data_IF_389582865771
#
_entry.id   IF_389582865771
#
_cell.length_a   1.000
_cell.length_b   1.000
_cell.length_c   1.000
_cell.angle_alpha   90.00
_cell.angle_beta   90.00
_cell.angle_gamma   90.00
#
_symmetry.space_group_name_H-M   'P 1'
#
loop_
_entity.id
_entity.type
_entity.pdbx_description
1 polymer ?
#
# COMPACT_ATOMS: atom_id res chain seq x y z
N UNK A 1 -30.80 12.56 -62.91
CA UNK A 1 -30.77 11.69 -62.63
C UNK A 1 -29.71 11.35 -62.76
N UNK A 2 -28.93 11.21 -61.16
CA UNK A 2 -27.45 11.27 -61.32
C UNK A 2 -27.43 10.01 -60.10
N UNK A 3 -26.56 8.60 -60.45
CA UNK A 3 -26.18 7.82 -59.60
C UNK A 3 -25.40 7.90 -58.48
N UNK A 4 -25.62 7.96 -57.37
CA UNK A 4 -24.33 7.71 -56.45
C UNK A 4 -24.09 6.37 -56.23
N UNK A 5 -22.68 5.89 -55.92
CA UNK A 5 -22.42 4.77 -55.41
C UNK A 5 -22.50 4.43 -54.00
N UNK A 6 -23.01 3.59 -53.56
CA UNK A 6 -23.33 2.95 -51.81
C UNK A 6 -22.09 3.16 -51.87
N UNK A 7 -21.58 3.50 -51.00
CA UNK A 7 -20.02 2.74 -50.32
C UNK A 7 -20.54 1.59 -49.36
N UNK A 8 -20.24 0.24 -49.34
CA UNK A 8 -20.78 -0.68 -48.35
C UNK A 8 -20.13 -0.32 -46.84
N UNK A 9 -21.14 -0.38 -46.11
CA UNK A 9 -20.73 -0.33 -44.07
C UNK A 9 -20.49 -1.32 -43.64
N UNK A 10 -18.78 -1.53 -43.89
CA UNK A 10 -17.65 -2.18 -43.21
C UNK A 10 -17.61 -1.62 -42.03
N UNK A 11 -18.26 -2.46 -40.63
CA UNK A 11 -17.33 -2.76 -39.95
C UNK A 11 -16.92 -1.63 -38.99
N UNK A 12 -17.95 -0.54 -38.15
CA UNK A 12 -17.78 0.36 -37.14
C UNK A 12 -17.10 -0.75 -35.81
N UNK A 13 -15.56 -1.28 -36.02
CA UNK A 13 -15.44 -2.09 -34.49
C UNK A 13 -15.17 -1.16 -33.75
N UNK A 14 -16.06 -0.38 -32.92
CA UNK A 14 -15.96 0.12 -31.30
C UNK A 14 -15.22 -0.86 -31.18
N UNK A 15 -13.72 -0.14 -30.59
CA UNK A 15 -13.23 -0.78 -29.76
C UNK A 15 -13.96 -0.32 -28.52
N UNK A 16 -15.07 -0.69 -27.38
CA UNK A 16 -15.32 -1.02 -26.15
C UNK A 16 -14.01 -1.19 -25.47
N UNK A 17 -13.43 -0.21 -25.16
CA UNK A 17 -12.62 -0.38 -23.82
C UNK A 17 -13.57 -0.44 -23.02
N UNK A 18 -13.72 -1.86 -22.58
CA UNK A 18 -14.04 -2.88 -21.87
C UNK A 18 -13.19 -2.18 -20.09
N UNK A 19 -13.98 -1.12 -19.76
CA UNK A 19 -13.64 -1.25 -18.55
C UNK A 19 -13.57 -2.61 -18.09
N UNK A 20 -12.59 -2.87 -17.63
CA UNK A 20 -12.39 -4.52 -17.08
C UNK A 20 -13.30 -4.38 -15.59
N UNK A 21 -14.48 -4.14 -15.53
CA UNK A 21 -15.26 -4.26 -14.04
C UNK A 21 -14.65 -4.76 -12.95
N UNK A 22 -13.68 -4.00 -12.33
CA UNK A 22 -13.20 -4.33 -10.90
C UNK A 22 -14.54 -4.41 -10.49
N UNK A 23 -14.87 -6.15 -10.37
CA UNK A 23 -15.56 -6.88 -9.21
C UNK A 23 -14.32 -7.19 -8.10
N UNK A 24 -14.77 -6.26 -7.73
CA UNK A 24 -13.42 -5.92 -6.03
C UNK A 24 -13.27 -4.36 -6.18
N UNK A 25 -13.95 -3.87 -6.56
CA UNK A 25 -13.58 -2.16 -6.22
C UNK A 25 -14.05 -2.47 -4.35
N UNK A 26 -13.41 -2.61 -3.98
CA UNK A 26 -13.47 -2.67 -2.90
C UNK A 26 -14.36 -1.04 -1.55
N UNK A 27 -15.31 -1.69 -1.20
CA UNK A 27 -15.82 -0.67 -0.27
C UNK A 27 -14.87 -0.59 0.77
N UNK A 28 -13.80 -0.05 1.28
CA UNK A 28 -13.34 0.42 2.24
C UNK A 28 -14.74 0.90 3.27
N UNK A 29 -15.10 0.30 4.18
CA UNK A 29 -16.29 0.43 5.32
C UNK A 29 -15.27 0.56 6.36
N UNK A 30 -14.81 1.27 6.74
CA UNK A 30 -14.48 2.12 7.84
C UNK A 30 -15.32 1.93 8.93
N UNK A 31 -15.62 1.11 9.98
CA UNK A 31 -16.91 0.89 10.51
C UNK A 31 -16.65 2.15 11.91
N UNK A 32 -16.45 2.96 11.60
CA UNK A 32 -16.13 3.87 12.57
C UNK A 32 -17.15 4.23 13.62
N UNK A 33 -17.51 3.72 14.70
CA UNK A 33 -18.16 4.08 16.01
C UNK A 33 -17.46 4.83 16.75
N UNK A 34 -18.05 6.61 16.63
CA UNK A 34 -18.02 7.32 17.72
C UNK A 34 -17.61 8.68 17.33
N UNK A 35 -18.81 9.61 16.96
CA UNK A 35 -18.33 11.18 16.32
C UNK A 35 -18.56 11.72 17.56
N UNK A 36 -17.09 12.50 17.87
CA UNK A 36 -17.17 13.63 19.17
C UNK A 36 -16.04 14.54 18.45
N UNK A 37 -16.81 15.40 18.23
CA UNK A 37 -16.82 16.96 17.56
C UNK A 37 -15.89 17.61 18.39
N UNK A 38 -14.15 18.11 18.44
CA UNK A 38 -13.32 18.72 19.16
C UNK A 38 -12.67 20.15 18.55
N UNK A 39 -13.42 21.17 18.81
CA UNK A 39 -13.48 22.68 18.64
C UNK A 39 -11.84 23.35 19.09
N UNK A 40 -11.19 23.68 18.47
CA UNK A 40 -9.85 24.04 18.99
C UNK A 40 -9.74 25.23 18.17
N UNK A 41 -10.05 26.32 19.00
CA UNK A 41 -9.42 27.61 18.42
C UNK A 41 -8.07 27.98 19.12
N UNK A 42 -7.32 28.51 17.69
CA UNK A 42 -5.45 28.90 17.59
C UNK A 42 -5.16 30.01 16.87
N UNK A 43 -4.77 30.89 17.43
CA UNK A 43 -4.30 32.25 17.03
C UNK A 43 -3.09 32.22 16.81
N UNK A 44 -2.63 33.56 15.08
CA UNK A 44 -1.69 33.53 14.50
C UNK A 44 -0.41 33.81 15.09
N UNK A 45 0.35 33.15 14.37
CA UNK A 45 1.71 33.72 13.58
C UNK A 45 3.31 33.93 14.48
N UNK A 46 3.94 33.21 14.05
CA UNK A 46 5.54 34.15 14.06
C UNK A 46 6.36 32.96 13.27
N UNK A 47 7.45 33.29 12.51
CA UNK A 47 8.81 32.17 11.79
C UNK A 47 9.20 31.13 12.37
N UNK A 48 9.80 29.99 12.23
CA UNK A 48 10.69 28.92 12.89
C UNK A 48 11.68 29.52 14.03
N UNK A 49 11.78 28.54 14.74
CA UNK A 49 12.69 28.21 15.53
C UNK A 49 12.66 27.16 15.83
N UNK A 50 13.56 26.47 15.91
CA UNK A 50 14.23 24.29 16.37
C UNK A 50 13.47 24.60 18.40
N UNK A 51 12.11 24.08 17.50
CA UNK A 51 11.68 23.82 19.32
C UNK A 51 11.79 22.51 19.36
N UNK A 52 12.54 22.11 20.27
CA UNK A 52 12.01 20.73 21.13
C UNK A 52 10.49 20.00 20.99
N UNK A 53 11.08 19.19 20.33
CA UNK A 53 9.39 17.95 20.53
C UNK A 53 9.32 18.04 21.92
N UNK A 54 8.43 18.77 22.80
CA UNK A 54 8.18 18.48 23.55
C UNK A 54 6.83 17.52 23.89
N UNK A 55 6.97 16.36 23.87
CA UNK A 55 5.76 15.46 24.88
C UNK A 55 4.68 16.11 23.99
N UNK A 56 4.07 16.36 22.94
CA UNK A 56 2.61 15.78 22.91
C UNK A 56 2.73 14.13 22.75
N UNK A 57 2.69 13.40 23.66
CA UNK A 57 2.32 11.85 23.19
C UNK A 57 1.61 11.94 22.10
N UNK A 58 2.04 11.46 20.99
CA UNK A 58 1.10 11.27 19.94
C UNK A 58 0.30 10.22 19.86
N UNK A 59 -0.84 10.35 20.49
CA UNK A 59 -2.50 9.79 20.43
C UNK A 59 -2.59 9.65 19.41
N UNK A 60 -1.83 9.26 18.15
CA UNK A 60 -2.32 9.29 16.49
C UNK A 60 -1.19 8.21 16.09
N UNK A 61 -1.63 7.03 15.71
CA UNK A 61 -0.77 6.01 14.89
C UNK A 61 -0.55 6.61 13.42
N UNK A 62 -0.43 8.30 13.39
CA UNK A 62 -1.01 8.87 11.98
C UNK A 62 0.30 9.89 12.05
N UNK A 63 1.16 9.53 11.71
CA UNK A 63 2.58 10.82 12.19
C UNK A 63 2.48 11.23 10.24
N UNK A 64 1.99 12.72 10.02
CA UNK A 64 2.22 13.25 8.95
C UNK A 64 3.39 13.86 8.52
N UNK A 65 3.12 13.46 7.05
CA UNK A 65 4.28 13.41 6.49
C UNK A 65 4.24 14.65 5.79
N UNK A 66 5.36 15.45 5.71
CA UNK A 66 5.44 16.56 4.39
C UNK A 66 5.17 16.03 2.96
N UNK A 67 4.80 17.43 2.54
CA UNK A 67 5.03 16.87 1.14
C UNK A 67 6.30 16.60 0.23
N UNK A 68 7.09 17.28 0.53
CA UNK A 68 8.73 17.39 0.42
C UNK A 68 8.97 15.71 0.32
N UNK A 69 8.39 15.16 1.39
CA UNK A 69 9.26 13.90 1.95
C UNK A 69 8.50 13.09 0.77
N UNK A 70 7.23 13.16 0.60
CA UNK A 70 5.93 12.28 0.18
C UNK A 70 6.31 12.01 -1.34
N UNK A 71 6.67 13.38 -1.47
CA UNK A 71 7.27 13.18 -3.14
C UNK A 71 8.34 13.03 -3.98
N UNK A 72 9.21 12.38 -2.71
CA UNK A 72 10.45 11.48 -2.93
C UNK A 72 10.28 10.17 -3.03
N UNK A 73 8.97 9.65 -2.35
CA UNK A 73 8.74 7.96 -2.02
C UNK A 73 7.17 7.83 -2.56
N UNK A 74 6.35 8.46 -3.35
CA UNK A 74 5.22 8.56 -3.78
C UNK A 74 5.67 8.33 -5.68
N UNK A 75 4.80 8.39 -6.34
CA UNK A 75 4.45 8.53 -7.37
C UNK A 75 3.80 9.84 -7.30
N UNK A 76 4.38 10.53 -7.90
CA UNK A 76 3.79 12.24 -8.36
C UNK A 76 3.35 12.25 -9.92
N UNK A 77 2.57 13.21 -10.07
CA UNK A 77 1.85 13.35 -11.74
C UNK A 77 3.14 13.97 -12.11
N UNK A 78 4.02 14.61 -11.91
CA UNK A 78 5.43 14.54 -12.78
C UNK A 78 6.13 13.70 -12.86
N UNK A 79 5.80 12.48 -11.93
CA UNK A 79 7.00 11.33 -11.95
C UNK A 79 6.27 9.90 -11.84
N UNK A 80 5.60 9.84 -12.51
CA UNK A 80 4.96 8.62 -12.60
C UNK A 80 5.93 7.63 -13.24
N UNK A 81 6.88 7.90 -13.39
CA UNK A 81 7.75 6.39 -14.11
C UNK A 81 7.88 5.28 -13.03
N UNK A 82 7.81 4.62 -14.05
CA UNK A 82 8.03 3.03 -12.68
C UNK A 82 8.89 2.48 -12.30
N UNK A 83 9.07 2.26 -10.95
CA UNK A 83 10.41 1.71 -10.73
C UNK A 83 10.66 -0.02 -11.19
N UNK A 84 12.24 -0.29 -11.22
CA UNK A 84 12.83 -1.57 -11.58
C UNK A 84 11.69 -3.17 -11.09
N UNK A 85 11.42 -2.37 -9.76
CA UNK A 85 10.59 -3.89 -8.76
C UNK A 85 8.88 -3.34 -9.31
N UNK A 86 8.06 -2.50 -9.71
CA UNK A 86 7.14 -2.30 -10.39
C UNK A 86 7.25 -2.75 -11.31
N UNK A 87 7.99 -2.77 -12.23
CA UNK A 87 8.27 -3.44 -13.61
C UNK A 87 8.13 -5.02 -13.85
N UNK A 88 8.83 -5.72 -12.98
CA UNK A 88 9.01 -6.65 -12.50
C UNK A 88 7.74 -7.76 -11.70
N UNK A 89 6.63 -7.04 -11.13
CA UNK A 89 5.75 -7.18 -10.68
C UNK A 89 4.58 -7.90 -12.21
N UNK A 90 4.68 -6.69 -13.26
CA UNK A 90 4.20 -7.42 -14.22
C UNK A 90 4.31 -8.00 -15.00
N UNK A 91 5.64 -7.93 -15.41
CA UNK A 91 6.19 -9.38 -15.78
C UNK A 91 5.97 -10.54 -15.50
N UNK A 92 6.09 -10.71 -14.17
CA UNK A 92 5.47 -11.94 -13.29
C UNK A 92 6.41 -12.25 -12.48
N UNK A 93 5.91 -12.58 -11.02
CA UNK A 93 6.89 -13.28 -10.02
C UNK A 93 7.33 -14.60 -10.33
N UNK A 94 6.61 -15.25 -10.88
CA UNK A 94 6.60 -16.72 -11.41
C UNK A 94 6.71 -16.82 -12.81
N UNK A 95 7.60 -18.25 -12.77
CA UNK A 95 7.95 -18.98 -14.42
C UNK A 95 6.70 -18.80 -15.13
N UNK A 96 5.86 -19.19 -14.60
CA UNK A 96 4.76 -19.16 -15.17
C UNK A 96 3.74 -17.88 -15.80
N UNK A 97 3.54 -17.04 -14.68
CA UNK A 97 3.41 -15.57 -15.08
C UNK A 97 4.24 -15.01 -15.97
N UNK A 98 5.47 -15.01 -15.95
CA UNK A 98 6.61 -14.60 -16.95
C UNK A 98 6.30 -15.65 -18.38
N UNK A 99 6.06 -16.24 -18.92
CA UNK A 99 5.13 -16.52 -19.55
C UNK A 99 4.22 -16.39 -19.79
N UNK A 100 3.14 -16.60 -19.26
CA UNK A 100 2.01 -15.97 -19.53
C UNK A 100 1.94 -14.76 -20.02
N UNK A 101 2.36 -13.41 -19.73
CA UNK A 101 2.68 -12.01 -19.34
C UNK A 101 3.46 -12.03 -20.91
N UNK A 102 4.87 -13.03 -21.26
CA UNK A 102 5.23 -12.60 -22.54
C UNK A 102 4.61 -13.18 -23.61
N UNK A 103 3.62 -14.19 -23.62
CA UNK A 103 2.63 -14.51 -24.82
C UNK A 103 1.88 -14.17 -24.67
N UNK A 104 1.21 -13.19 -23.97
CA UNK A 104 0.08 -12.33 -23.88
C UNK A 104 0.85 -10.76 -24.90
N UNK A 105 1.58 -10.33 -24.30
CA UNK A 105 2.42 -9.29 -24.81
C UNK A 105 2.81 -10.16 -26.53
N UNK A 106 3.29 -11.18 -26.67
CA UNK A 106 3.53 -11.44 -27.98
C UNK A 106 2.34 -11.49 -29.09
N UNK A 107 1.39 -11.93 -28.33
CA UNK A 107 0.10 -12.03 -29.06
C UNK A 107 -0.41 -11.16 -29.81
N UNK A 108 -0.59 -9.99 -29.09
CA UNK A 108 -1.11 -8.16 -28.98
C UNK A 108 -0.04 -7.94 -29.83
N UNK A 109 1.46 -8.11 -29.62
CA UNK A 109 2.69 -7.39 -30.99
C UNK A 109 1.99 -8.33 -31.83
N UNK A 110 1.78 -9.14 -32.54
CA UNK A 110 1.97 -10.38 -33.76
C UNK A 110 0.15 -9.91 -33.92
N UNK A 111 -0.53 -9.82 -33.52
CA UNK A 111 -2.20 -9.69 -34.31
C UNK A 111 -2.28 -8.26 -34.34
N UNK A 112 -1.79 -7.16 -33.15
CA UNK A 112 -1.69 -5.61 -34.31
C UNK A 112 -1.00 -5.51 -35.01
N UNK A 113 0.64 -6.04 -35.02
CA UNK A 113 1.28 -6.02 -36.26
C UNK A 113 0.73 -6.58 -37.62
N UNK A 114 -0.10 -7.24 -37.21
CA UNK A 114 -0.82 -7.95 -38.65
C UNK A 114 -2.36 -6.50 -39.11
N UNK A 115 -2.51 -6.60 -38.00
CA UNK A 115 -3.82 -5.01 -37.96
C UNK A 115 -3.71 -4.06 -38.27
N UNK A 116 -1.91 -3.71 -38.23
CA UNK A 116 -1.69 -2.34 -38.56
C UNK A 116 -1.17 -2.53 -40.40
N UNK A 117 -0.55 -3.61 -40.59
CA UNK A 117 -0.61 -4.12 -41.70
C UNK A 117 -1.72 -4.13 -42.90
N UNK A 118 -2.66 -4.55 -42.46
CA UNK A 118 -3.98 -4.34 -43.37
C UNK A 118 -4.88 -2.90 -43.15
N UNK A 119 -4.39 -2.21 -42.11
CA UNK A 119 -4.81 -0.63 -41.96
C UNK A 119 -4.14 0.18 -42.89
N UNK A 120 -2.75 -0.26 -43.29
CA UNK A 120 -1.98 0.56 -44.14
C UNK A 120 -2.92 0.53 -45.32
N UNK A 121 -3.75 -0.10 -46.15
CA UNK A 121 -4.51 -0.24 -47.36
C UNK A 121 -5.41 1.32 -47.02
N UNK A 122 -6.04 1.40 -46.05
CA UNK A 122 -7.32 2.44 -45.64
C UNK A 122 -6.76 3.38 -45.39
N UNK A 123 -5.65 3.85 -44.12
CA UNK A 123 -5.31 5.06 -43.80
C UNK A 123 -4.13 5.30 -44.21
N UNK A 124 -3.20 5.22 -44.77
CA UNK A 124 -2.44 4.91 -45.03
C UNK A 124 -1.01 4.20 -44.67
N UNK A 125 0.43 4.13 -45.09
CA UNK A 125 1.59 3.64 -45.01
C UNK A 125 1.91 4.29 -43.82
N UNK A 126 2.06 5.30 -43.28
CA UNK A 126 3.08 6.67 -42.22
C UNK A 126 2.07 6.16 -41.23
N UNK A 127 0.93 6.44 -41.18
CA UNK A 127 0.10 5.71 -39.53
C UNK A 127 0.33 4.17 -39.19
N UNK A 128 0.09 3.81 -39.93
CA UNK A 128 0.25 1.92 -39.90
C UNK A 128 1.78 1.67 -39.65
N UNK A 129 2.43 2.15 -39.92
CA UNK A 129 3.78 2.25 -39.36
C UNK A 129 4.10 2.65 -37.97
N UNK A 130 3.56 3.44 -37.46
CA UNK A 130 3.44 4.17 -36.45
C UNK A 130 2.82 3.19 -35.02
N UNK A 131 1.39 2.47 -35.75
CA UNK A 131 0.60 1.41 -34.68
C UNK A 131 1.65 0.35 -34.77
N UNK A 132 2.31 -0.31 -35.83
CA UNK A 132 2.73 -1.26 -35.96
C UNK A 132 3.93 -1.59 -35.50
N UNK A 133 4.95 -0.34 -35.36
CA UNK A 133 5.62 -0.01 -34.17
C UNK A 133 5.21 -0.13 -32.78
N UNK A 134 4.45 0.39 -32.25
CA UNK A 134 3.22 0.74 -30.85
C UNK A 134 3.19 -1.32 -30.48
N UNK A 135 2.45 -1.72 -31.49
CA UNK A 135 2.19 -3.16 -31.18
C UNK A 135 3.56 -4.05 -31.35
N UNK A 136 4.48 -3.77 -32.15
CA UNK A 136 5.93 -4.55 -32.12
C UNK A 136 6.15 -3.98 -30.32
N UNK A 137 6.66 -3.07 -30.02
CA UNK A 137 6.68 -2.61 -28.43
C UNK A 137 5.91 -3.03 -27.40
N UNK A 138 4.90 -3.52 -27.85
CA UNK A 138 3.79 -4.14 -26.54
C UNK A 138 4.09 -4.76 -26.02
N UNK A 139 5.31 -5.95 -25.83
CA UNK A 139 5.25 -6.69 -24.68
C UNK A 139 6.65 -5.81 -23.43
N UNK A 140 7.29 -5.03 -24.04
CA UNK A 140 8.12 -3.72 -23.17
C UNK A 140 7.34 -2.82 -22.46
N UNK A 141 6.16 -2.39 -23.12
CA UNK A 141 5.41 -1.04 -22.95
C UNK A 141 4.69 -1.61 -21.96
N UNK A 142 3.84 -2.71 -22.31
CA UNK A 142 2.84 -3.42 -21.61
C UNK A 142 2.99 -3.31 -19.60
N UNK A 143 3.81 -3.98 -19.61
CA UNK A 143 4.04 -3.76 -17.99
C UNK A 143 4.49 -2.37 -17.49
N UNK A 144 5.13 -1.45 -18.66
CA UNK A 144 5.30 -0.17 -18.02
C UNK A 144 4.04 1.22 -17.87
N UNK A 145 3.15 0.71 -18.81
CA UNK A 145 1.48 1.07 -18.93
C UNK A 145 1.12 0.71 -17.86
N UNK A 146 1.37 -0.67 -17.21
CA UNK A 146 0.00 -1.36 -16.02
C UNK A 146 0.65 -0.77 -15.24
N UNK A 147 1.67 0.12 -14.73
CA UNK A 147 2.37 0.21 -13.45
C UNK A 147 2.21 1.71 -13.33
N UNK A 148 2.34 2.50 -14.96
CA UNK A 148 1.83 4.02 -15.20
C UNK A 148 0.57 3.93 -14.40
N UNK A 149 -0.33 3.07 -14.80
CA UNK A 149 -2.20 3.12 -14.48
C UNK A 149 -1.83 3.15 -13.14
N UNK A 150 -1.70 1.97 -12.50
CA UNK A 150 -1.60 1.45 -10.82
C UNK A 150 -1.11 2.69 -10.00
N UNK A 151 0.19 3.62 -10.37
CA UNK A 151 0.68 4.88 -9.82
C UNK A 151 -0.29 5.63 -9.79
N UNK A 152 -1.06 5.70 -10.91
CA UNK A 152 -1.88 6.54 -11.62
C UNK A 152 -3.14 6.82 -9.95
N UNK A 153 -3.86 5.26 -10.07
CA UNK A 153 -5.06 4.88 -9.15
C UNK A 153 -4.38 5.43 -7.75
N UNK A 154 -3.15 5.16 -7.26
CA UNK A 154 -3.19 5.28 -6.36
C UNK A 154 -3.37 6.69 -5.72
N UNK A 155 -3.15 7.31 -6.67
CA UNK A 155 -2.74 9.20 -6.36
C UNK A 155 -4.55 9.64 -6.67
N UNK A 156 -5.20 8.87 -7.59
CA UNK A 156 -6.49 9.27 -8.57
C UNK A 156 -6.25 10.73 -9.19
N UNK A 157 -4.88 10.81 -10.14
CA UNK A 157 -4.50 11.84 -10.33
C UNK A 157 -4.71 13.35 -9.59
N UNK A 158 -4.46 13.07 -8.34
CA UNK A 158 -4.59 14.60 -7.18
C UNK A 158 -3.37 14.33 -7.02
N UNK A 159 -3.16 16.11 -6.51
CA UNK A 159 -1.92 16.48 -5.94
C UNK A 159 -1.88 16.05 -4.80
N UNK A 160 -0.64 15.69 -4.24
CA UNK A 160 -0.34 15.90 -2.91
C UNK A 160 -0.53 17.35 -2.44
N UNK A 161 -0.68 16.88 -1.06
CA UNK A 161 -1.45 18.44 -0.30
C UNK A 161 -0.48 18.65 1.63
N UNK A 162 0.47 19.22 1.64
CA UNK A 162 1.10 19.17 3.44
C UNK A 162 -0.18 19.66 4.04
N UNK A 163 -0.50 18.79 4.91
CA UNK A 163 -0.93 18.85 5.96
C UNK A 163 -1.06 20.39 6.91
N UNK A 164 -0.02 20.81 7.34
CA UNK A 164 0.32 21.81 7.69
C UNK A 164 0.17 23.27 6.78
N UNK A 165 -0.52 23.28 5.71
CA UNK A 165 -0.92 24.43 4.91
C UNK A 165 -2.32 24.65 5.61
N UNK A 166 -2.21 25.83 6.00
CA UNK A 166 -3.28 27.26 6.57
C UNK A 166 -4.33 27.11 5.39
N UNK A 167 -5.80 26.78 5.54
CA UNK A 167 -6.98 26.65 4.51
C UNK A 167 -7.13 28.27 4.59
N UNK A 168 -6.63 29.51 5.56
CA UNK A 168 -7.20 30.64 5.27
C UNK A 168 -5.74 31.74 5.22
N UNK A 169 -4.82 31.18 4.35
CA UNK A 169 -3.61 32.08 4.46
C UNK A 169 -3.28 32.12 2.33
N UNK A 170 -3.85 30.93 1.89
CA UNK A 170 -3.42 30.37 1.02
C UNK A 170 -4.48 30.64 -0.33
N UNK A 171 -4.78 31.58 -0.74
CA UNK A 171 -6.08 31.86 -1.21
C UNK A 171 -6.15 31.14 -2.62
N UNK A 172 -5.19 30.50 -2.84
CA UNK A 172 -5.60 29.28 -4.00
C UNK A 172 -6.43 28.75 -3.78
N UNK A 173 -6.47 28.04 -2.38
CA UNK A 173 -7.35 26.58 -2.10
C UNK A 173 -8.81 27.18 -1.63
N UNK A 174 -9.16 28.19 -1.59
CA UNK A 174 -10.12 29.37 -0.51
C UNK A 174 -11.55 28.89 -1.49
N UNK A 175 -12.31 28.24 -0.71
CA UNK A 175 -13.45 27.87 -1.21
C UNK A 175 -13.82 26.45 -2.40
N UNK A 176 -12.51 25.84 -2.25
CA UNK A 176 -12.16 24.75 -2.57
C UNK A 176 -12.73 23.13 -1.80
N UNK A 177 -13.32 22.84 -1.42
CA UNK A 177 -14.01 21.55 -0.56
C UNK A 177 -12.48 20.91 -0.05
N UNK A 178 -11.95 20.78 0.81
CA UNK A 178 -11.12 19.50 1.07
C UNK A 178 -11.19 18.47 0.35
N UNK A 179 -11.84 17.45 0.11
CA UNK A 179 -12.12 16.41 -0.47
C UNK A 179 -11.33 16.51 -1.64
N UNK A 180 -11.45 18.07 -2.36
CA UNK A 180 -10.83 17.73 -3.61
C UNK A 180 -10.04 18.57 -4.03
N UNK A 181 -8.86 18.94 -2.80
CA UNK A 181 -7.54 19.82 -3.15
C UNK A 181 -6.42 18.60 -3.72
N UNK A 182 -6.69 17.52 -2.67
CA UNK A 182 -5.45 16.89 -2.78
C UNK A 182 -5.61 15.55 -1.95
N UNK A 183 -4.35 14.74 -1.63
CA UNK A 183 -3.81 14.17 -1.06
C UNK A 183 -3.16 13.93 -0.32
N UNK A 184 -3.68 14.13 1.78
CA UNK A 184 -2.42 14.29 2.64
C UNK A 184 -2.28 12.68 2.69
N UNK A 185 -0.51 13.07 3.21
CA UNK A 185 0.03 11.26 3.42
C UNK A 185 0.39 11.25 5.25
N UNK A 186 0.22 10.44 5.53
CA UNK A 186 0.99 9.82 6.84
C UNK A 186 1.35 8.42 7.15
N UNK A 187 2.41 8.50 7.81
CA UNK A 187 2.62 6.91 8.05
C UNK A 187 2.03 6.29 9.28
N UNK A 188 1.57 5.31 9.04
CA UNK A 188 0.35 4.46 9.91
C UNK A 188 1.91 3.49 10.27
N UNK A 189 1.77 3.35 11.86
CA UNK A 189 2.48 2.87 12.64
C UNK A 189 1.66 2.10 13.69
N UNK A 190 2.27 0.81 13.48
CA UNK A 190 1.02 -0.12 14.17
C UNK A 190 2.39 -1.64 14.73
N UNK A 191 1.60 -2.05 15.62
CA UNK A 191 2.40 -3.82 15.60
C UNK A 191 0.98 -4.56 14.96
N UNK A 192 1.96 -5.66 14.55
CA UNK A 192 1.29 -7.09 14.14
C UNK A 192 0.36 -7.32 15.34
N UNK A 193 -0.85 -7.53 15.08
CA UNK A 193 -2.04 -8.48 16.23
C UNK A 193 -2.51 -9.96 15.78
N UNK A 194 -2.24 -9.88 14.50
CA UNK A 194 -2.37 -11.48 14.09
C UNK A 194 -2.36 -11.58 12.59
N UNK A 195 -1.70 -12.95 12.32
CA UNK A 195 -1.00 -13.50 10.82
C UNK A 195 -1.66 -14.70 10.40
N UNK A 196 -2.59 -14.49 9.38
CA UNK A 196 -2.81 -16.22 9.13
C UNK A 196 -3.14 -15.69 7.59
N UNK A 197 -3.17 -17.26 6.93
CA UNK A 197 -3.67 -17.76 5.52
C UNK A 197 -4.81 -18.01 4.99
N UNK A 198 -5.77 -16.81 4.02
CA UNK A 198 -6.74 -17.28 3.51
C UNK A 198 -7.10 -17.53 2.45
N UNK A 199 -7.87 -18.58 1.83
CA UNK A 199 -8.19 -18.80 0.48
C UNK A 199 -9.04 -17.39 -0.32
N UNK A 200 -10.06 -17.30 0.53
CA UNK A 200 -10.85 -15.69 0.69
C UNK A 200 -10.64 -14.35 1.30
N UNK A 201 -10.48 -13.56 0.72
CA UNK A 201 -10.50 -12.08 1.80
C UNK A 201 -11.48 -12.35 2.75
N UNK A 202 -13.37 -12.95 2.72
CA UNK A 202 -14.33 -13.24 3.36
C UNK A 202 -14.17 -14.33 4.07
N UNK A 203 -12.91 -15.39 3.79
CA UNK A 203 -12.82 -15.91 4.90
C UNK A 203 -13.34 -16.21 6.48
N UNK A 204 -14.17 -16.89 6.99
CA UNK A 204 -14.32 -16.84 8.18
C UNK A 204 -12.96 -17.67 9.31
N UNK A 205 -13.28 -17.00 10.81
CA UNK A 205 -12.29 -17.62 11.05
C UNK A 205 -11.98 -19.18 11.34
N UNK A 206 -13.07 -19.92 10.69
CA UNK A 206 -12.82 -20.84 11.01
C UNK A 206 -12.35 -22.00 9.64
N UNK A 207 -11.66 -20.67 8.53
CA UNK A 207 -11.17 -21.04 7.29
C UNK A 207 -9.68 -20.36 7.25
N UNK A 208 -9.34 -20.07 8.46
CA UNK A 208 -7.97 -19.22 8.71
C UNK A 208 -7.24 -20.37 8.78
N UNK A 209 -5.72 -20.50 8.02
CA UNK A 209 -4.58 -21.17 8.38
C UNK A 209 -3.66 -20.37 8.77
N UNK A 210 -3.03 -21.09 10.03
CA UNK A 210 -1.57 -21.03 10.40
C UNK A 210 -0.38 -20.80 9.60
N UNK A 211 -0.02 -19.54 9.50
CA UNK A 211 0.79 -19.27 8.74
C UNK A 211 2.49 -20.39 8.97
N UNK A 212 2.64 -21.28 10.06
CA UNK A 212 3.51 -22.44 10.24
C UNK A 212 2.92 -23.33 8.87
N UNK A 213 1.57 -23.64 8.85
CA UNK A 213 1.25 -24.96 8.08
C UNK A 213 2.40 -24.75 6.86
N UNK A 214 2.14 -23.59 6.04
CA UNK A 214 2.97 -22.77 5.04
C UNK A 214 4.59 -22.57 4.79
N UNK A 215 5.54 -23.38 5.79
CA UNK A 215 7.12 -23.04 6.32
C UNK A 215 7.66 -24.02 4.96
N UNK A 216 6.73 -24.61 4.00
CA UNK A 216 7.83 -25.31 2.54
C UNK A 216 7.34 -24.35 1.45
N UNK A 217 6.28 -23.40 1.67
CA UNK A 217 5.23 -22.47 0.62
C UNK A 217 6.56 -21.60 -0.03
N UNK A 218 6.09 -21.75 -1.77
CA UNK A 218 6.60 -20.96 -2.62
C UNK A 218 5.69 -20.29 -3.41
N UNK A 219 5.82 -19.73 -4.06
CA UNK A 219 5.18 -18.22 -5.23
C UNK A 219 5.01 -19.80 -6.41
N UNK A 220 5.99 -20.65 -7.05
CA UNK A 220 5.86 -21.35 -7.92
C UNK A 220 5.17 -22.62 -7.15
N UNK A 221 4.77 -23.09 -6.18
CA UNK A 221 4.61 -24.19 -6.02
C UNK A 221 2.87 -23.94 -5.13
N UNK A 222 2.42 -22.93 -5.18
CA UNK A 222 0.63 -22.72 -4.39
C UNK A 222 -0.19 -23.67 -5.59
N UNK A 223 -0.01 -24.73 -4.38
CA UNK A 223 -0.83 -25.73 -4.92
C UNK A 223 -2.85 -24.62 -5.16
N UNK A 224 -2.94 -23.85 -4.64
CA UNK A 224 -4.30 -23.31 -4.29
C UNK A 224 -4.46 -22.23 -6.07
N UNK A 225 -3.35 -22.02 -6.37
CA UNK A 225 -3.51 -21.27 -7.56
C UNK A 225 -3.21 -22.01 -8.92
N UNK A 226 -2.65 -23.53 -8.63
CA UNK A 226 -2.58 -24.36 -9.50
C UNK A 226 -4.32 -25.24 -9.99
N UNK A 227 -4.85 -25.19 -8.96
CA UNK A 227 -5.61 -26.09 -8.93
C UNK A 227 -7.38 -25.09 -9.50
N UNK A 228 -6.91 -23.59 -8.58
CA UNK A 228 -8.34 -23.52 -8.49
C UNK A 228 -7.99 -21.68 -9.72
N UNK A 229 -6.55 -21.19 -10.23
CA UNK A 229 -6.34 -20.21 -10.58
C UNK A 229 -6.20 -18.98 -9.76
N UNK A 230 -6.35 -19.48 -8.21
CA UNK A 230 -6.10 -18.11 -7.13
C UNK A 230 -5.44 -18.57 -6.33
N UNK A 231 -4.88 -17.50 -5.80
CA UNK A 231 -3.23 -17.94 -5.24
C UNK A 231 -3.73 -17.36 -3.33
N UNK A 232 -3.10 -18.36 -2.43
CA UNK A 232 -3.24 -18.00 -1.01
C UNK A 232 -3.03 -16.97 -0.79
N UNK A 233 -3.73 -16.36 0.12
CA UNK A 233 -3.50 -15.10 0.55
C UNK A 233 -3.15 -14.59 1.99
N UNK A 234 -1.90 -13.98 2.42
CA UNK A 234 -1.62 -13.21 3.68
C UNK A 234 -2.68 -12.40 4.20
N UNK A 235 -3.44 -12.58 5.30
CA UNK A 235 -3.98 -11.78 6.55
C UNK A 235 -3.40 -11.35 7.18
N UNK A 236 -2.88 -10.00 7.06
CA UNK A 236 -2.28 -9.32 8.68
C UNK A 236 -3.14 -8.19 9.27
N UNK A 237 -3.38 -8.51 10.36
CA UNK A 237 -3.80 -7.49 11.34
C UNK A 237 -3.17 -6.33 12.00
N UNK A 238 -3.29 -5.32 11.64
CA UNK A 238 -2.40 -4.65 12.48
C UNK A 238 -3.25 -3.86 13.32
N UNK A 239 -2.76 -3.63 14.75
CA UNK A 239 -3.12 -2.37 16.07
C UNK A 239 -2.34 -1.79 15.93
N UNK A 240 -3.13 -0.29 16.23
CA UNK A 240 -2.29 0.73 17.16
C UNK A 240 -2.35 0.54 18.65
N UNK A 241 -1.68 1.57 19.50
CA UNK A 241 -1.62 1.77 20.51
C UNK A 241 -2.97 2.19 21.26
N UNK A 242 -3.93 2.62 20.53
CA UNK A 242 -5.19 2.57 21.08
C UNK A 242 -6.20 1.79 20.41
N UNK A 243 -5.57 0.36 19.91
CA UNK A 243 -6.22 -0.77 19.77
C UNK A 243 -7.34 -0.12 18.23
N UNK A 244 -6.96 0.72 17.60
CA UNK A 244 -7.60 0.37 16.30
C UNK A 244 -6.71 -0.29 15.37
N UNK A 245 -7.64 -0.72 14.11
CA UNK A 245 -7.18 -1.71 13.89
C UNK A 245 -7.41 -1.81 12.42
N UNK A 246 -6.01 -2.47 11.38
CA UNK A 246 -6.33 -2.50 9.90
C UNK A 246 -5.62 -3.56 9.77
N UNK A 247 -6.48 -3.94 8.59
CA UNK A 247 -6.46 -5.77 8.16
C UNK A 247 -6.00 -5.45 6.30
N UNK A 248 -4.82 -6.04 6.39
CA UNK A 248 -3.97 -6.05 5.17
C UNK A 248 -4.58 -7.68 4.44
N UNK A 249 -4.71 -7.45 3.37
CA UNK A 249 -4.69 -8.90 2.42
C UNK A 249 -3.32 -8.47 1.56
N UNK A 250 -2.79 -9.45 1.35
CA UNK A 250 -1.74 -10.00 0.18
C UNK A 250 -1.41 -11.42 -0.52
N UNK A 251 -1.15 -11.05 -1.75
CA UNK A 251 -0.71 -12.44 -2.07
C UNK A 251 0.40 -13.44 -1.39
N UNK A 252 -0.18 -14.67 -1.18
CA UNK A 252 1.18 -15.01 0.11
C UNK A 252 2.56 -15.34 -1.14
N UNK A 253 3.59 -15.36 -0.11
CA UNK A 253 4.83 -15.37 -0.85
C UNK A 253 5.55 -15.36 0.12
N UNK A 254 6.58 -16.25 0.06
CA UNK A 254 7.48 -17.07 0.80
C UNK A 254 8.61 -15.83 1.49
N UNK A 255 8.08 -14.68 1.39
CA UNK A 255 8.76 -13.28 2.35
C UNK A 255 8.12 -13.06 3.23
N UNK A 256 7.04 -13.81 3.47
CA UNK A 256 6.22 -13.57 4.77
C UNK A 256 6.29 -14.35 5.77
N UNK A 257 7.04 -15.95 5.42
CA UNK A 257 7.23 -16.96 6.32
C UNK A 257 7.33 -16.36 7.74
N UNK A 258 8.15 -15.24 8.00
CA UNK A 258 9.28 -14.97 8.96
C UNK A 258 8.69 -14.00 9.83
N UNK A 259 6.83 -14.07 9.45
CA UNK A 259 6.20 -12.71 10.35
C UNK A 259 5.37 -13.86 11.54
N UNK A 260 5.97 -12.69 13.06
CA UNK A 260 5.03 -13.27 14.03
C UNK A 260 3.99 -11.80 14.46
N UNK A 261 3.37 -12.75 15.53
CA UNK A 261 2.66 -11.45 15.90
C UNK A 261 3.55 -10.63 16.95
N UNK A 262 3.43 -9.31 17.49
CA UNK A 262 3.61 -8.42 17.89
C UNK A 262 5.12 -7.46 17.05
N UNK A 263 5.69 -8.02 15.90
CA UNK A 263 6.19 -6.77 14.99
C UNK A 263 6.08 -6.04 14.78
N UNK A 264 6.56 -4.93 14.72
CA UNK A 264 6.58 -3.46 14.08
C UNK A 264 6.17 -3.43 13.10
N UNK A 265 5.07 -2.75 12.41
CA UNK A 265 4.66 -2.41 10.96
C UNK A 265 4.91 -0.54 10.56
N UNK A 266 5.01 -0.70 9.79
CA UNK A 266 4.96 1.26 9.20
C UNK A 266 4.88 1.15 7.30
N UNK A 267 3.67 1.65 7.08
CA UNK A 267 3.00 2.03 5.82
C UNK A 267 2.75 3.53 5.47
N UNK A 268 2.21 4.03 4.63
CA UNK A 268 2.05 5.68 4.20
C UNK A 268 0.70 5.12 3.59
N UNK A 269 -0.10 6.13 4.57
CA UNK A 269 -1.36 6.19 4.33
C UNK A 269 -2.10 7.81 3.69
N UNK A 270 -2.64 7.55 2.38
CA UNK A 270 -3.27 8.99 1.94
C UNK A 270 -4.73 9.12 1.96
N UNK A 271 -4.77 9.89 2.64
CA UNK A 271 -6.65 10.52 2.65
C UNK A 271 -6.57 12.00 1.94
N UNK A 272 -8.29 12.13 1.49
CA UNK A 272 -8.70 13.25 0.90
C UNK A 272 -9.03 14.24 2.29
N UNK A 273 -8.51 13.80 3.28
CA UNK A 273 -8.78 14.60 4.55
C UNK A 273 -7.89 14.81 5.58
N UNK A 274 -7.51 15.97 6.36
CA UNK A 274 -6.48 16.43 7.30
C UNK A 274 -6.66 15.64 8.39
N UNK A 275 -7.82 14.99 8.69
CA UNK A 275 -8.73 14.34 9.71
C UNK A 275 -8.16 12.71 9.26
N UNK A 276 -8.01 12.28 8.62
CA UNK A 276 -7.77 10.90 7.84
C UNK A 276 -9.21 9.92 8.24
N UNK A 277 -10.13 10.41 8.12
CA UNK A 277 -11.63 10.19 7.79
C UNK A 277 -12.00 9.04 6.69
N UNK A 278 -11.45 9.88 5.85
CA UNK A 278 -11.55 9.03 4.47
C UNK A 278 -10.28 9.00 3.94
N UNK A 279 -9.51 7.30 4.18
CA UNK A 279 -8.84 6.39 3.01
C UNK A 279 -8.99 6.61 1.58
N UNK A 280 -8.30 7.31 1.35
CA UNK A 280 -7.96 6.60 -0.51
C UNK A 280 -6.84 6.20 -0.92
N UNK A 281 -5.90 6.30 -0.84
CA UNK A 281 -4.70 4.99 -0.96
C UNK A 281 -3.80 4.56 0.40
N UNK A 282 -3.27 3.63 -0.56
CA UNK A 282 -2.22 2.53 0.84
C UNK A 282 -1.02 2.13 0.12
N UNK A 283 0.00 2.11 0.66
CA UNK A 283 1.38 1.53 -0.03
C UNK A 283 1.63 -0.06 0.78
N UNK A 284 2.56 -0.84 0.08
CA UNK A 284 2.86 -1.55 0.82
C UNK A 284 3.44 -0.95 2.58
N UNK A 285 3.32 -2.15 3.38
CA UNK A 285 4.06 -1.79 4.91
C UNK A 285 5.36 -2.67 4.89
N UNK A 286 6.30 -1.89 5.42
CA UNK A 286 7.77 -2.49 6.08
C UNK A 286 7.33 -3.09 7.24
N UNK A 287 7.87 -4.33 7.40
CA UNK A 287 7.90 -4.75 8.51
C UNK A 287 9.04 -4.65 9.41
N UNK A 288 8.76 -5.01 10.31
CA UNK A 288 10.38 -4.87 11.59
C UNK A 288 10.71 -5.75 12.43
N UNK A 289 11.65 -6.44 12.31
CA UNK A 289 12.28 -6.89 13.81
C UNK A 289 12.42 -6.56 15.05
N UNK A 290 11.53 -7.06 16.09
CA UNK A 290 11.17 -6.33 17.12
C UNK A 290 12.90 -6.41 18.18
N UNK A 291 13.47 -6.98 17.85
CA UNK A 291 15.29 -7.39 18.75
C UNK A 291 15.98 -6.12 18.43
N UNK A 292 16.19 -6.43 16.45
CA UNK A 292 17.43 -5.63 15.72
C UNK A 292 16.56 -4.45 15.28
N UNK A 293 15.38 -4.30 14.96
CA UNK A 293 15.04 -3.33 13.97
C UNK A 293 15.39 -3.61 12.45
N UNK A 294 15.94 -4.74 11.94
CA UNK A 294 15.84 -5.48 10.85
C UNK A 294 14.87 -5.32 10.51
N UNK A 295 15.02 -5.11 8.75
CA UNK A 295 14.10 -5.05 8.07
C UNK A 295 13.53 -6.65 7.63
N UNK A 296 12.63 -7.04 8.29
CA UNK A 296 12.12 -8.70 7.84
C UNK A 296 11.40 -8.98 6.45
N UNK A 297 10.37 -7.88 6.17
CA UNK A 297 9.86 -8.06 4.69
C UNK A 297 9.07 -6.95 4.43
N UNK A 298 8.64 -7.03 3.23
CA UNK A 298 6.88 -5.77 2.70
C UNK A 298 6.45 -6.79 2.27
N UNK A 299 5.19 -6.07 2.97
CA UNK A 299 3.84 -6.68 3.26
C UNK A 299 2.93 -6.47 1.81
N UNK A 300 2.70 -6.76 0.87
CA UNK A 300 1.68 -5.71 -0.26
C UNK A 300 1.59 -6.38 -1.76
N UNK A 301 0.87 -6.20 -2.64
CA UNK A 301 0.13 -6.75 -3.62
C UNK A 301 1.07 -5.78 -4.91
N UNK A 302 1.69 -4.67 -4.33
CA UNK A 302 2.42 -4.05 -5.62
C UNK A 302 3.25 -2.78 -4.79
N UNK A 303 5.00 -2.81 -5.07
CA UNK A 303 5.55 -1.82 -4.30
C UNK A 303 5.94 -0.54 -4.43
N UNK A 304 4.68 -0.05 -4.36
CA UNK A 304 4.39 1.55 -4.48
C UNK A 304 5.72 2.53 -3.70
N UNK A 305 6.09 1.73 -2.55
CA UNK A 305 7.38 2.68 -1.82
C UNK A 305 8.65 1.97 -2.49
N UNK A 306 9.52 3.23 -2.95
CA UNK A 306 11.24 2.72 -3.29
C UNK A 306 12.05 2.58 -1.92
N UNK A 307 11.95 1.02 -1.78
CA UNK A 307 12.62 0.76 -0.43
C UNK A 307 13.45 1.58 0.11
N UNK A 308 14.76 1.54 -0.17
CA UNK A 308 16.13 2.25 0.35
C UNK A 308 16.03 3.58 0.83
N UNK A 309 14.98 4.74 -0.72
CA UNK A 309 14.81 5.87 -0.08
C UNK A 309 13.80 6.32 1.30
N UNK A 310 12.66 4.79 1.06
CA UNK A 310 11.85 4.89 2.16
C UNK A 310 12.59 4.68 3.88
N UNK A 311 13.12 3.78 3.36
CA UNK A 311 13.87 3.15 4.92
C UNK A 311 14.45 4.56 4.95
N UNK A 312 15.60 5.38 4.31
CA UNK A 312 16.51 6.22 5.12
C UNK A 312 15.77 7.32 5.41
N UNK A 313 14.54 7.56 5.07
CA UNK A 313 13.68 8.74 5.22
C UNK A 313 13.02 8.41 6.72
N UNK A 314 12.49 7.35 7.21
CA UNK A 314 12.47 6.83 8.45
C UNK A 314 12.85 7.23 9.24
N UNK A 315 14.13 6.29 9.20
CA UNK A 315 15.44 6.45 9.89
C UNK A 315 16.02 7.66 10.60
N UNK A 316 15.83 8.92 9.11
CA UNK A 316 16.18 10.11 9.65
C UNK A 316 15.18 10.94 10.28
N UNK A 317 14.00 10.38 10.08
CA UNK A 317 12.76 11.20 11.07
C UNK A 317 12.49 10.67 12.07
N UNK A 318 13.45 9.78 12.88
CA UNK A 318 13.52 8.80 14.28
C UNK A 318 11.67 8.20 14.14
N UNK A 319 11.24 8.16 12.85
CA UNK A 319 9.96 7.31 13.02
C UNK A 319 10.16 5.33 13.18
N UNK A 320 11.20 4.54 12.54
CA UNK A 320 12.30 3.67 12.83
C UNK A 320 12.10 3.34 14.30
N UNK A 321 13.06 4.53 14.85
CA UNK A 321 13.59 4.75 16.08
C UNK A 321 12.73 4.55 17.43
N UNK A 322 11.24 5.15 17.11
CA UNK A 322 10.35 5.71 17.75
C UNK A 322 9.06 4.02 17.91
N UNK A 323 9.10 3.37 16.55
CA UNK A 323 8.47 2.06 16.74
C UNK A 323 9.44 1.32 17.26
N UNK A 324 10.80 1.63 17.57
CA UNK A 324 11.61 0.52 18.41
C UNK A 324 11.81 0.90 19.69
N UNK A 325 11.32 1.97 20.45
CA UNK A 325 11.48 2.60 21.78
C UNK A 325 10.24 2.09 22.59
N UNK A 326 8.88 1.75 21.97
CA UNK A 326 8.08 1.49 22.93
C UNK A 326 8.01 0.18 23.45
N UNK A 327 8.73 -1.18 22.64
CA UNK A 327 8.77 -2.20 22.80
C UNK A 327 9.87 -2.39 24.39
N UNK A 328 10.98 -1.38 24.31
CA UNK A 328 11.76 -1.33 25.82
C UNK A 328 11.61 -1.08 26.78
N UNK A 329 10.09 -0.41 26.93
CA UNK A 329 10.20 -0.18 27.90
C UNK A 329 8.62 -0.97 28.34
N UNK A 330 8.20 -1.92 28.04
CA UNK A 330 7.76 -3.02 28.80
C UNK A 330 8.15 -3.83 29.23
N UNK A 331 9.59 -4.15 28.81
CA UNK A 331 10.50 -5.08 29.01
C UNK A 331 11.16 -4.89 30.83
N UNK A 332 11.43 -2.96 30.61
CA UNK A 332 11.62 -3.10 31.95
C UNK A 332 10.83 -3.07 32.88
N UNK A 333 9.70 -2.78 33.14
CA UNK A 333 8.58 -3.12 33.61
C UNK A 333 8.76 -4.24 34.06
N UNK A 334 8.72 -5.57 33.58
CA UNK A 334 8.60 -6.78 34.34
C UNK A 334 9.74 -7.24 35.35
N UNK A 335 11.01 -6.84 34.78
CA UNK A 335 12.04 -7.04 35.44
C UNK A 335 12.56 -6.34 36.87
N UNK A 336 11.53 -5.31 36.97
CA UNK A 336 11.44 -4.97 38.20
C UNK A 336 10.26 -5.34 39.67
N UNK A 337 9.56 -6.17 38.76
CA UNK A 337 8.15 -6.61 39.60
C UNK A 337 8.36 -7.82 40.11
N UNK A 338 9.32 -8.59 39.21
CA UNK A 338 9.90 -10.34 39.58
C UNK A 338 11.10 -9.59 40.78
N UNK A 339 12.02 -8.82 40.55
CA UNK A 339 12.64 -8.67 42.15
C UNK A 339 11.96 -7.76 43.23
N UNK A 340 11.03 -6.92 43.40
CA UNK A 340 9.84 -6.76 44.27
C UNK A 340 9.18 -8.16 45.06
N UNK A 341 8.95 -9.15 44.46
CA UNK A 341 8.11 -10.06 45.19
C UNK A 341 9.14 -11.54 46.10
N UNK A 342 10.79 -10.83 45.49
CA UNK A 342 11.69 -12.07 46.50
C UNK A 342 11.88 -11.32 47.61
N UNK A 343 11.65 -10.28 48.30
CA UNK A 343 11.68 -9.58 49.54
C UNK A 343 10.84 -9.53 50.84
N UNK A 344 9.88 -10.57 50.35
CA UNK A 344 9.09 -11.04 51.64
C UNK A 344 9.61 -11.64 52.89
N UNK A 345 10.26 -11.89 53.96
CA UNK A 345 10.96 -12.40 54.79
C UNK A 345 9.68 -13.31 55.86
N UNK A 346 9.29 -14.60 55.78
CA UNK A 346 8.53 -15.07 56.80
C UNK A 346 8.88 -15.39 58.11
N UNK A 347 8.15 -14.48 58.91
CA UNK A 347 7.88 -13.81 60.31
C UNK A 347 7.03 -15.40 60.34
N UNK A 348 7.61 -16.73 60.76
CA UNK A 348 6.81 -17.50 61.81
C UNK A 348 7.06 -17.28 62.95
N UNK A 349 6.14 -16.26 63.69
CA UNK A 349 5.73 -16.65 65.11
C UNK A 349 5.11 -17.83 65.74
N UNK A 350 5.83 -18.73 66.15
CA UNK A 350 5.34 -19.99 66.99
C UNK A 350 4.82 -19.80 68.15
N UNK A 351 3.53 -19.25 68.93
CA UNK A 351 3.32 -19.43 69.89
C UNK A 351 2.36 -20.44 70.53
N UNK A 352 3.16 -21.36 71.45
CA UNK A 352 3.45 -22.33 72.54
C UNK A 352 2.97 -21.59 74.09
N UNK A 353 2.06 -22.14 74.66
CA UNK A 353 1.65 -21.73 75.88
C UNK A 353 -0.17 -21.73 75.86
N UNK A 354 -0.81 -23.29 76.29
CA UNK A 354 -0.55 -23.86 77.62
C UNK A 354 -1.63 -22.92 78.74
#
# INVERSE_FOLDING_TARGET
MQVIPRIPSFLLIIITWQRWEAADAHQFTVRSKNTLAFTTTLSAGAPWSTRRRNNSQLGMSLIPIPINELQQILPNASKLTPTGDQYVTYLGRTPRERFNSLFEGFSVAFLGSMFAYFISFVIGQFLATILGIIFLFWPILSPEFKAYQRNWELVGGRDLIDVWVDDDDDGYWSGIPQNKRGLYGAYYTATVDDICVVDDVRATSDEEYDLDEFSDYTMTSDELENMTGIPWKLRLRLLDDEGRGMQVHARMSEDYLDLEPGMSAVGVLLSTSKQFDQLAGMTDFLVLDEVDGSTITWVGDYPYLPKDEFLRIIETNGVAEELLDDLQEDEEYLDEVENEETLAPVSSKRLKGR
#
